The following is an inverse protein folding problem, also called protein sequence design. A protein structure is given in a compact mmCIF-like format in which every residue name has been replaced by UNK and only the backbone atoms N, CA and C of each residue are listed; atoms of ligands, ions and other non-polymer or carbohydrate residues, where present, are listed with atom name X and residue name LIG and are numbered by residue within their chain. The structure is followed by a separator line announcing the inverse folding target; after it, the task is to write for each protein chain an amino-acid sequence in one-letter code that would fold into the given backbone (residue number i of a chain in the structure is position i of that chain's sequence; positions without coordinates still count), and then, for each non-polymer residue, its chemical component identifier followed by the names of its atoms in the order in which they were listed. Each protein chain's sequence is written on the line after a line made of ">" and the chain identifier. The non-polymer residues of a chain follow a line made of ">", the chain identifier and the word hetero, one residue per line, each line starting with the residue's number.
data_IF_539158990252
#
_entry.id   IF_539158990252
#
_cell.length_a   1.000
_cell.length_b   1.000
_cell.length_c   1.000
_cell.angle_alpha   90.00
_cell.angle_beta   90.00
_cell.angle_gamma   90.00
#
_symmetry.space_group_name_H-M   'P 1'
#
loop_
_entity.id
_entity.type
_entity.pdbx_description
1 polymer ?
#
# COMPACT_ATOMS: atom_id res chain seq x y z
N UNK A 1 4.27 12.50 -45.91
CA UNK A 1 4.22 13.74 -46.22
C UNK A 1 4.46 14.86 -45.43
N UNK A 2 5.31 15.75 -46.07
CA UNK A 2 6.45 16.88 -45.46
C UNK A 2 5.70 17.72 -44.76
N UNK A 3 6.04 18.45 -43.28
CA UNK A 3 5.31 19.45 -43.05
C UNK A 3 4.97 20.81 -43.71
N UNK A 4 5.66 21.24 -44.52
CA UNK A 4 5.50 22.13 -45.97
C UNK A 4 4.18 21.66 -46.29
N UNK A 5 4.14 20.23 -47.05
CA UNK A 5 2.50 20.60 -47.15
C UNK A 5 0.99 20.62 -46.70
N UNK A 6 1.67 20.40 -45.12
CA UNK A 6 0.47 20.38 -43.97
C UNK A 6 0.31 21.99 -44.03
N UNK A 7 1.22 22.88 -43.63
CA UNK A 7 0.83 23.94 -43.79
C UNK A 7 0.45 24.56 -44.91
N UNK A 8 0.58 24.49 -46.31
CA UNK A 8 -0.20 25.00 -47.01
C UNK A 8 -1.59 24.74 -47.28
N UNK A 9 -2.13 23.65 -46.67
CA UNK A 9 -3.21 23.18 -46.69
C UNK A 9 -4.31 23.49 -45.54
N UNK A 10 -3.61 24.14 -44.08
CA UNK A 10 -4.29 24.63 -42.54
C UNK A 10 -3.88 25.44 -42.72
N UNK A 11 -2.53 26.42 -42.92
CA UNK A 11 -2.56 27.75 -42.70
C UNK A 11 -2.09 27.67 -40.83
N UNK A 12 -1.87 26.52 -40.07
CA UNK A 12 -1.13 26.23 -39.21
C UNK A 12 -0.41 24.41 -39.00
N UNK A 13 0.82 24.98 -38.51
CA UNK A 13 1.20 23.46 -38.42
C UNK A 13 1.21 22.98 -36.86
N UNK A 14 0.42 22.34 -36.56
CA UNK A 14 0.76 21.84 -35.01
C UNK A 14 2.33 21.29 -34.56
N UNK A 15 2.58 22.70 -34.35
CA UNK A 15 4.22 22.23 -33.85
C UNK A 15 5.11 21.98 -32.45
N UNK A 16 3.65 22.02 -31.52
CA UNK A 16 4.04 21.05 -30.22
C UNK A 16 2.98 20.16 -30.07
N UNK A 17 3.30 19.05 -30.07
CA UNK A 17 2.68 17.45 -29.51
C UNK A 17 2.59 18.04 -27.75
N UNK A 18 1.59 18.53 -27.30
CA UNK A 18 1.57 18.42 -26.22
C UNK A 18 0.06 17.29 -25.59
N UNK A 19 0.93 16.08 -24.54
CA UNK A 19 -0.05 15.53 -24.28
C UNK A 19 0.95 14.28 -23.51
N UNK A 20 0.44 13.11 -23.36
CA UNK A 20 1.08 11.63 -23.30
C UNK A 20 1.14 10.75 -24.22
N UNK A 21 3.32 10.99 -23.74
CA UNK A 21 4.08 9.64 -24.77
C UNK A 21 4.11 8.20 -24.10
N UNK A 22 4.47 7.33 -25.15
CA UNK A 22 4.97 6.47 -24.63
C UNK A 22 7.11 6.38 -24.51
N UNK A 23 6.72 6.18 -22.96
CA UNK A 23 8.36 6.56 -22.90
C UNK A 23 9.28 5.47 -23.38
N UNK A 24 10.49 6.45 -23.47
CA UNK A 24 11.58 5.23 -24.02
C UNK A 24 12.38 5.34 -22.88
N UNK A 25 13.60 4.99 -23.15
CA UNK A 25 14.81 4.67 -21.86
C UNK A 25 15.44 5.51 -21.73
N UNK A 26 15.66 6.62 -22.74
CA UNK A 26 16.36 7.69 -22.53
C UNK A 26 15.70 8.56 -21.95
N UNK A 27 14.24 8.66 -21.43
CA UNK A 27 12.78 8.99 -21.16
C UNK A 27 13.29 8.92 -19.41
N UNK A 28 13.43 7.90 -19.62
CA UNK A 28 13.82 7.37 -18.03
C UNK A 28 14.32 8.58 -17.29
N UNK A 29 15.41 9.10 -17.80
CA UNK A 29 16.54 9.65 -16.88
C UNK A 29 15.86 10.86 -16.46
N UNK A 30 13.78 11.48 -16.97
CA UNK A 30 13.83 12.49 -16.29
C UNK A 30 13.07 12.46 -15.12
N UNK A 31 12.70 11.18 -14.72
CA UNK A 31 12.60 10.97 -13.77
C UNK A 31 13.11 9.97 -12.84
N UNK A 32 13.66 8.87 -13.42
CA UNK A 32 14.58 8.13 -12.11
C UNK A 32 15.78 8.16 -12.93
N UNK A 33 17.02 7.89 -11.84
CA UNK A 33 17.85 7.55 -11.61
C UNK A 33 18.13 6.61 -10.47
N UNK A 34 19.58 6.00 -10.63
CA UNK A 34 20.01 5.26 -9.66
C UNK A 34 20.65 5.65 -8.26
N UNK A 35 20.78 7.19 -8.50
CA UNK A 35 21.19 8.03 -7.32
C UNK A 35 20.19 7.73 -6.52
N UNK A 36 18.71 7.79 -6.75
CA UNK A 36 17.85 8.24 -6.01
C UNK A 36 17.21 7.34 -5.04
N UNK A 37 16.96 7.87 -3.93
CA UNK A 37 16.66 6.84 -2.81
C UNK A 37 14.97 6.38 -2.83
N UNK A 38 14.09 6.54 -3.53
CA UNK A 38 12.84 6.29 -3.48
C UNK A 38 12.76 5.13 -4.24
N UNK A 39 11.31 4.94 -4.21
CA UNK A 39 10.76 3.27 -4.69
C UNK A 39 11.74 2.80 -6.11
N UNK A 40 12.10 1.28 -6.08
CA UNK A 40 12.33 1.05 -7.49
C UNK A 40 11.37 0.89 -8.65
N UNK A 41 11.42 0.92 -10.08
CA UNK A 41 10.13 1.27 -10.46
C UNK A 41 11.01 0.24 -11.47
N UNK A 42 12.00 -0.50 -11.69
CA UNK A 42 12.28 -1.48 -12.91
C UNK A 42 13.07 -2.96 -12.52
N UNK A 43 12.98 -2.39 -11.43
CA UNK A 43 13.41 -3.99 -10.47
C UNK A 43 14.89 -4.48 -10.30
N UNK A 44 15.80 -3.21 -10.42
CA UNK A 44 17.26 -3.54 -10.86
C UNK A 44 17.72 -2.02 -10.01
N UNK A 45 18.08 -1.32 -10.78
CA UNK A 45 18.52 0.01 -9.91
C UNK A 45 18.08 1.86 -10.48
N UNK A 46 16.92 1.62 -11.14
CA UNK A 46 16.14 2.98 -11.17
C UNK A 46 15.30 3.22 -10.85
N UNK A 47 15.75 4.25 -9.92
CA UNK A 47 14.80 4.51 -8.83
C UNK A 47 14.17 5.60 -9.04
N UNK A 48 12.61 6.19 -8.32
CA UNK A 48 12.02 7.59 -7.97
C UNK A 48 13.15 8.11 -6.89
N UNK A 49 12.58 9.47 -7.13
CA UNK A 49 12.83 10.43 -6.28
C UNK A 49 11.96 10.19 -4.68
N UNK A 50 12.46 10.28 -3.67
CA UNK A 50 11.83 10.38 -2.31
C UNK A 50 10.83 11.20 -2.62
N UNK A 51 10.60 12.14 -3.33
CA UNK A 51 9.59 13.04 -3.20
C UNK A 51 8.47 12.47 -4.12
N UNK A 52 8.73 11.94 -5.33
CA UNK A 52 7.91 11.36 -5.87
C UNK A 52 7.09 10.10 -5.83
N UNK A 53 8.33 8.96 -4.34
CA UNK A 53 7.75 8.40 -3.78
C UNK A 53 6.75 8.28 -2.80
N UNK A 54 6.69 9.32 -2.35
CA UNK A 54 6.15 9.60 -1.23
C UNK A 54 4.46 9.98 -1.70
N UNK A 55 3.76 10.60 -3.61
CA UNK A 55 2.71 10.69 -3.91
C UNK A 55 1.98 9.41 -3.91
N UNK A 56 2.48 7.91 -3.57
CA UNK A 56 2.20 6.65 -3.94
C UNK A 56 2.20 5.93 -5.67
N UNK A 57 2.55 5.28 -5.62
CA UNK A 57 2.61 4.22 -7.03
C UNK A 57 1.68 3.25 -6.99
N UNK A 58 0.76 3.25 -8.17
CA UNK A 58 -0.25 2.86 -8.41
C UNK A 58 0.42 1.33 -9.61
N UNK A 59 0.96 -0.21 -9.39
CA UNK A 59 1.27 -1.06 -10.18
C UNK A 59 0.25 -1.95 -10.80
N UNK A 60 -0.25 -1.58 -11.95
CA UNK A 60 -1.22 -2.17 -12.88
C UNK A 60 -0.51 -3.56 -13.67
N UNK A 61 -1.33 -4.50 -13.15
CA UNK A 61 -0.27 -6.07 -13.86
C UNK A 61 -1.11 -7.31 -14.19
N UNK A 62 -1.19 -8.02 -14.99
CA UNK A 62 -1.83 -9.65 -15.69
C UNK A 62 -1.34 -9.94 -14.24
N UNK A 63 -2.00 -11.02 -13.88
CA UNK A 63 -1.72 -12.14 -13.48
C UNK A 63 -0.27 -13.41 -13.78
N UNK A 64 0.11 -13.36 -13.13
CA UNK A 64 1.63 -13.81 -13.91
C UNK A 64 2.56 -12.72 -14.52
N UNK A 65 2.38 -11.59 -13.82
CA UNK A 65 3.29 -10.31 -15.14
C UNK A 65 4.10 -10.59 -13.73
N UNK A 66 4.65 -10.85 -12.82
CA UNK A 66 5.11 -10.93 -11.93
C UNK A 66 5.45 -10.02 -11.07
N UNK A 67 4.31 -9.42 -10.88
CA UNK A 67 3.94 -7.55 -9.74
C UNK A 67 4.69 -8.04 -8.31
N UNK A 68 4.86 -9.29 -8.16
CA UNK A 68 5.21 -9.42 -6.68
C UNK A 68 7.14 -10.08 -6.91
N UNK A 69 7.24 -10.80 -7.79
CA UNK A 69 8.62 -10.95 -8.21
C UNK A 69 9.50 -10.24 -8.93
N UNK A 70 9.15 -8.98 -9.38
CA UNK A 70 9.75 -7.88 -10.15
C UNK A 70 9.67 -6.56 -9.47
N UNK A 71 8.73 -6.31 -8.83
CA UNK A 71 8.42 -4.86 -7.60
C UNK A 71 8.37 -5.51 -7.18
N UNK A 72 7.58 -6.04 -6.01
CA UNK A 72 7.13 -6.06 -4.53
C UNK A 72 8.63 -6.70 -3.85
N UNK A 73 8.95 -7.76 -4.02
CA UNK A 73 9.74 -8.49 -3.33
C UNK A 73 11.49 -7.53 -3.81
N UNK A 74 11.66 -7.06 -4.73
CA UNK A 74 13.34 -6.21 -4.53
C UNK A 74 12.81 -5.07 -4.37
N UNK A 75 11.70 -4.40 -4.18
CA UNK A 75 11.97 -2.86 -3.27
C UNK A 75 11.60 -3.36 -1.83
N UNK A 76 11.36 -4.71 -1.26
CA UNK A 76 11.64 -4.91 0.12
C UNK A 76 13.29 -5.18 0.42
N UNK A 77 13.50 -5.87 -0.54
CA UNK A 77 14.92 -6.58 -0.44
C UNK A 77 15.78 -4.61 -0.49
N UNK A 78 15.24 -3.91 -1.51
CA UNK A 78 15.74 -2.39 -1.29
C UNK A 78 16.20 -1.55 -0.57
N UNK A 79 14.99 -1.71 -0.05
CA UNK A 79 14.48 -1.12 1.34
C UNK A 79 15.15 -1.27 2.59
N UNK A 80 15.46 -2.91 3.04
CA UNK A 80 16.03 -3.42 4.15
C UNK A 80 17.45 -2.73 4.34
N UNK A 81 18.33 -1.93 3.27
CA UNK A 81 19.01 -1.32 3.59
C UNK A 81 18.99 0.40 4.29
N UNK A 82 17.99 0.09 4.07
CA UNK A 82 17.33 2.23 4.49
C UNK A 82 16.97 1.54 6.19
N UNK A 83 16.49 2.88 6.73
CA UNK A 83 16.22 2.95 8.09
C UNK A 83 14.39 3.36 7.57
N UNK A 84 13.71 2.26 7.97
CA UNK A 84 12.56 2.58 7.67
C UNK A 84 11.55 1.16 8.03
N UNK A 85 10.20 1.62 8.36
CA UNK A 85 9.76 0.47 8.80
C UNK A 85 8.71 0.31 7.31
N UNK A 86 8.40 -1.19 7.40
CA UNK A 86 7.52 -1.83 6.12
C UNK A 86 6.57 -2.42 6.78
N UNK A 87 5.15 -1.88 6.05
CA UNK A 87 3.80 -2.69 6.22
C UNK A 87 3.57 -3.61 4.57
N UNK A 88 3.56 -4.68 4.44
CA UNK A 88 3.56 -5.57 3.52
C UNK A 88 2.10 -6.40 3.78
N UNK A 89 1.55 -6.54 2.28
CA UNK A 89 0.39 -7.41 2.20
C UNK A 89 0.73 -8.36 1.34
N UNK A 90 0.86 -9.52 1.92
CA UNK A 90 1.24 -10.91 1.71
C UNK A 90 -0.17 -11.88 1.35
N UNK A 91 -1.06 -12.16 0.73
CA UNK A 91 -2.10 -12.73 1.18
C UNK A 91 -1.51 -14.36 0.67
N UNK A 92 -0.28 -14.97 0.17
CA UNK A 92 0.24 -15.62 -0.10
C UNK A 92 1.50 -16.40 0.41
N UNK A 93 1.62 -15.49 1.36
CA UNK A 93 2.99 -15.69 2.11
C UNK A 93 4.17 -15.31 1.07
N UNK A 94 4.41 -15.60 -0.04
CA UNK A 94 5.37 -15.42 -0.90
C UNK A 94 6.80 -14.07 -0.60
N UNK A 95 6.19 -12.87 -0.07
CA UNK A 95 7.49 -12.21 -0.13
C UNK A 95 7.71 -12.51 1.32
N UNK A 96 7.13 -12.65 2.28
CA UNK A 96 7.36 -13.05 3.73
C UNK A 96 8.67 -14.58 3.14
N UNK A 97 8.70 -15.36 2.98
CA UNK A 97 9.42 -16.67 2.26
C UNK A 97 10.50 -16.23 1.93
N UNK A 98 10.42 -15.12 0.84
CA UNK A 98 11.57 -14.23 -0.02
C UNK A 98 12.44 -13.76 0.43
N UNK A 99 11.62 -12.80 1.86
CA UNK A 99 12.77 -11.72 2.46
C UNK A 99 12.84 -11.28 4.01
N UNK A 100 11.86 -12.47 4.48
CA UNK A 100 12.05 -12.54 5.84
C UNK A 100 13.62 -12.65 6.67
N UNK A 101 14.14 -13.78 6.13
CA UNK A 101 15.79 -13.87 6.65
C UNK A 101 16.47 -12.43 6.43
N UNK A 102 16.84 -12.19 5.24
CA UNK A 102 17.10 -10.94 5.09
C UNK A 102 16.88 -10.14 5.49
N UNK A 103 15.90 -9.66 5.99
CA UNK A 103 15.02 -8.32 6.51
C UNK A 103 15.43 -8.59 8.30
N UNK A 104 15.85 -9.82 8.71
CA UNK A 104 16.16 -10.14 10.37
C UNK A 104 17.83 -10.32 10.06
N UNK A 105 18.45 -10.18 8.79
CA UNK A 105 20.18 -10.24 9.11
C UNK A 105 20.09 -8.74 8.79
N UNK A 106 19.44 -8.05 8.00
CA UNK A 106 19.72 -6.26 8.38
C UNK A 106 19.22 -5.53 9.65
N UNK A 107 18.66 -6.63 10.45
CA UNK A 107 18.45 -5.87 11.66
C UNK A 107 16.99 -5.48 12.09
N UNK A 108 16.07 -6.52 11.12
CA UNK A 108 14.49 -5.83 11.08
C UNK A 108 13.50 -6.51 12.40
N UNK A 109 13.19 -6.32 13.06
CA UNK A 109 12.10 -7.01 13.57
C UNK A 109 11.13 -7.69 12.97
N UNK A 110 10.75 -8.59 12.31
CA UNK A 110 9.43 -9.12 11.07
C UNK A 110 8.48 -9.74 12.56
N UNK A 111 7.65 -9.01 12.59
CA UNK A 111 6.51 -9.32 12.99
C UNK A 111 5.09 -9.92 11.84
N UNK A 112 4.68 -11.03 11.65
CA UNK A 112 3.56 -11.57 10.82
C UNK A 112 2.25 -11.64 11.25
N UNK A 113 1.13 -10.93 11.02
CA UNK A 113 -0.20 -11.36 11.54
C UNK A 113 -0.59 -12.03 10.26
N UNK A 114 -0.89 -13.32 10.70
CA UNK A 114 -1.73 -14.18 9.76
C UNK A 114 -2.72 -15.16 10.79
N UNK A 115 -4.21 -14.40 10.56
CA UNK A 115 -5.62 -14.89 11.21
C UNK A 115 -5.68 -16.42 10.95
N UNK A 116 -4.65 -16.95 9.75
CA UNK A 116 -5.56 -18.42 9.04
C UNK A 116 -4.26 -19.04 9.72
N UNK A 117 -3.17 -19.12 10.25
CA UNK A 117 -2.01 -19.94 11.32
C UNK A 117 -1.58 -18.67 12.38
N UNK A 118 -2.42 -19.24 13.49
CA UNK A 118 -1.94 -18.60 14.76
C UNK A 118 -0.79 -19.42 15.35
N UNK A 119 -0.04 -19.98 14.51
CA UNK A 119 0.99 -20.80 15.07
C UNK A 119 2.50 -20.09 15.09
N UNK A 120 2.02 -19.42 13.71
CA UNK A 120 3.59 -18.57 12.97
C UNK A 120 2.69 -17.16 13.40
N UNK A 121 1.35 -16.97 13.82
CA UNK A 121 1.21 -14.94 13.54
C UNK A 121 1.66 -14.75 14.99
N UNK A 122 2.02 -13.28 15.14
CA UNK A 122 1.75 -12.58 16.23
C UNK A 122 0.54 -12.73 16.74
N UNK A 123 0.11 -12.19 17.83
CA UNK A 123 -1.12 -11.57 18.84
C UNK A 123 -1.46 -10.19 18.53
N UNK A 124 -1.97 -9.92 18.14
CA UNK A 124 -2.82 -8.08 18.08
C UNK A 124 -3.85 -7.52 18.37
N UNK A 125 -4.22 -7.10 19.32
CA UNK A 125 -6.17 -6.54 19.97
C UNK A 125 -5.82 -5.34 19.87
N UNK A 126 -6.34 -5.03 18.53
CA UNK A 126 -6.43 -3.59 18.80
C UNK A 126 -7.56 -2.49 20.00
N UNK A 127 -8.21 -3.39 20.69
CA UNK A 127 -9.03 -2.91 21.59
C UNK A 127 -7.84 -2.45 23.05
N UNK A 128 -7.06 -3.49 23.05
CA UNK A 128 -5.76 -3.15 24.13
C UNK A 128 -4.78 -1.52 23.51
N UNK A 129 -4.00 -1.93 22.06
CA UNK A 129 -3.83 -0.60 21.92
C UNK A 129 -4.33 0.61 21.63
N UNK A 130 -5.62 1.01 21.99
CA UNK A 130 -6.45 1.85 21.49
C UNK A 130 -6.64 2.66 23.68
N UNK A 131 -5.94 3.80 23.17
CA UNK A 131 -6.22 4.71 24.62
C UNK A 131 -7.15 5.44 24.37
N UNK A 132 -7.49 5.99 23.58
CA UNK A 132 -8.27 6.93 24.18
C UNK A 132 -9.85 6.59 22.76
N UNK A 133 -11.07 7.20 23.46
CA UNK A 133 -12.56 7.27 23.17
C UNK A 133 -12.50 7.00 21.81
N UNK A 134 -11.48 8.40 21.03
CA UNK A 134 -11.78 8.32 19.68
C UNK A 134 -11.08 7.23 18.93
N UNK A 135 -9.86 6.54 19.50
CA UNK A 135 -9.15 5.35 19.14
C UNK A 135 -10.60 4.53 19.12
N UNK A 136 -11.00 4.34 19.83
CA UNK A 136 -11.97 3.09 19.97
C UNK A 136 -13.34 3.51 19.34
N UNK A 137 -13.36 4.63 18.92
CA UNK A 137 -14.25 4.94 17.97
C UNK A 137 -13.84 3.81 16.26
N UNK A 138 -12.64 4.80 16.20
CA UNK A 138 -12.11 4.25 14.51
C UNK A 138 -11.58 2.70 14.77
N UNK A 139 -11.68 2.04 16.23
CA UNK A 139 -11.47 0.43 15.57
C UNK A 139 -12.79 -0.28 15.26
N UNK A 140 -13.82 0.92 15.91
CA UNK A 140 -15.19 0.48 15.67
C UNK A 140 -15.49 0.50 14.38
N UNK A 141 -15.23 1.47 14.14
CA UNK A 141 -15.58 1.79 12.38
C UNK A 141 -14.70 0.86 11.21
N UNK A 142 -13.40 0.98 12.07
CA UNK A 142 -12.70 -0.47 11.03
C UNK A 142 -13.80 -1.40 11.00
N UNK A 143 -13.66 -2.24 11.94
CA UNK A 143 -14.41 -3.29 12.50
C UNK A 143 -15.74 -3.82 11.34
N UNK A 144 -16.68 -2.58 11.32
CA UNK A 144 -17.94 -2.55 10.57
C UNK A 144 -17.90 -2.25 9.47
N UNK A 145 -17.05 -1.60 8.94
CA UNK A 145 -16.29 -1.28 7.46
C UNK A 145 -16.00 -2.68 6.90
N UNK A 146 -14.75 -3.26 7.59
CA UNK A 146 -14.70 -4.51 6.85
C UNK A 146 -15.33 -5.82 6.67
N UNK A 147 -16.44 -5.73 7.69
CA UNK A 147 -17.54 -7.08 6.80
C UNK A 147 -18.34 -6.44 5.83
N UNK A 148 -18.49 -5.42 5.53
CA UNK A 148 -19.35 -4.68 4.27
C UNK A 148 -18.52 -5.36 3.17
N UNK A 149 -19.18 -6.01 1.83
CA UNK A 149 -18.93 -6.36 0.71
C UNK A 149 -18.95 -5.20 -0.30
N UNK A 150 -17.23 -5.24 -0.81
CA UNK A 150 -17.41 -4.10 -1.92
C UNK A 150 -18.73 -3.78 -2.86
N UNK A 151 -19.39 -2.50 -2.95
CA UNK A 151 -20.31 -2.60 -3.79
C UNK A 151 -21.85 -2.24 -2.43
N UNK A 152 -21.84 -2.55 -1.37
CA UNK A 152 -22.93 -2.30 -0.79
C UNK A 152 -23.17 -0.93 -0.45
N UNK A 153 -23.39 0.15 -1.46
CA UNK A 153 -23.33 1.67 -1.23
C UNK A 153 -24.87 1.67 -0.82
N UNK A 154 -25.90 1.35 0.02
CA UNK A 154 -27.26 1.65 -0.04
C UNK A 154 -27.85 2.09 1.37
N UNK A 155 -27.35 1.76 2.63
CA UNK A 155 -27.78 2.17 3.86
C UNK A 155 -26.83 2.89 4.57
N UNK A 156 -26.38 3.78 4.72
CA UNK A 156 -25.50 4.48 5.30
C UNK A 156 -26.11 4.90 6.97
N UNK A 157 -27.24 4.55 7.35
CA UNK A 157 -27.98 4.90 8.63
C UNK A 157 -27.73 3.39 8.80
N UNK A 158 -28.43 2.14 8.59
CA UNK A 158 -27.19 0.89 9.22
C UNK A 158 -25.79 0.97 9.62
N UNK A 159 -25.12 1.67 8.60
CA UNK A 159 -23.82 1.33 8.96
C UNK A 159 -23.32 2.18 10.32
N UNK A 160 -24.13 3.77 10.54
CA UNK A 160 -23.80 4.18 11.13
C UNK A 160 -24.43 3.93 12.22
N UNK A 161 -25.46 3.22 12.54
CA UNK A 161 -25.79 2.63 13.62
C UNK A 161 -25.10 1.45 13.95
N UNK A 162 -24.58 0.99 13.17
CA UNK A 162 -23.91 -0.60 13.36
C UNK A 162 -22.06 0.69 14.20
N UNK A 163 -21.60 1.44 13.98
CA UNK A 163 -20.83 1.68 14.02
C UNK A 163 -20.99 2.11 15.15
N UNK A 164 -21.65 3.06 15.65
CA UNK A 164 -22.65 3.59 17.12
C UNK A 164 -23.02 2.80 17.88
N UNK A 165 -23.50 1.69 17.93
CA UNK A 165 -23.53 0.17 18.87
C UNK A 165 -22.05 -0.02 19.17
N UNK A 166 -21.53 -0.64 18.48
CA UNK A 166 -20.10 -1.33 18.34
C UNK A 166 -18.96 -0.12 19.37
N UNK A 167 -18.90 0.83 19.00
CA UNK A 167 -18.50 1.90 19.77
C UNK A 167 -19.20 2.01 21.22
N UNK A 168 -19.85 2.17 21.52
CA UNK A 168 -20.91 1.69 22.85
C UNK A 168 -20.30 0.32 23.20
N UNK A 169 -19.96 -0.80 22.97
CA UNK A 169 -20.16 -1.58 24.00
C UNK A 169 -18.49 -2.06 23.81
N UNK A 170 -17.67 -1.17 22.97
CA UNK A 170 -16.38 -1.73 23.09
C UNK A 170 -15.55 -0.54 24.71
N UNK A 171 -16.59 0.23 24.95
CA UNK A 171 -16.14 1.68 25.68
C UNK A 171 -16.48 0.61 27.05
N UNK A 172 -17.74 0.22 26.89
CA UNK A 172 -18.06 -0.46 28.03
C UNK A 172 -17.40 -1.82 28.48
N UNK A 173 -17.02 -2.73 27.51
CA UNK A 173 -16.10 -3.64 27.56
C UNK A 173 -14.45 -3.15 28.56
N UNK A 174 -14.03 -1.88 28.15
CA UNK A 174 -13.11 -0.90 28.20
C UNK A 174 -13.14 -0.95 29.84
N UNK A 175 -14.57 -0.21 30.27
CA UNK A 175 -14.91 0.45 31.43
C UNK A 175 -15.42 -0.62 32.16
N UNK A 176 -15.63 -2.15 32.09
CA UNK A 176 -15.92 -3.19 33.02
C UNK A 176 -14.95 -3.42 34.19
N UNK A 177 -13.69 -2.78 33.91
CA UNK A 177 -12.49 -3.18 34.64
C UNK A 177 -12.29 -5.07 34.06
N UNK A 178 -11.63 -5.46 34.52
CA UNK A 178 -10.96 -7.16 34.40
C UNK A 178 -11.25 -7.81 36.02
N UNK A 179 -12.75 -7.54 35.66
CA UNK A 179 -12.96 -8.64 36.87
C UNK A 179 -13.40 -9.89 36.09
N UNK A 180 -12.67 -10.75 35.82
CA UNK A 180 -12.78 -12.47 35.65
C UNK A 180 -14.10 -12.85 35.69
N UNK A 181 -15.30 -12.88 35.29
CA UNK A 181 -16.47 -13.19 35.81
C UNK A 181 -15.87 -14.85 36.19
N UNK A 182 -15.32 -15.11 36.87
CA UNK A 182 -15.28 -16.78 37.47
C UNK A 182 -14.54 -17.36 36.14
#
# INVERSE_FOLDING_TARGET
>A
MGAGAMYLLKGHVLNKTTGADFANKSSYRDYLSSSNNGLLLDGDSLRLSEQESFQNVCVMARVGAGKTSRYIIPNVLDKARKKCSMVINDPKGEVFNGTSAYLKQCGYKVIVIDPENLSRSSYFNPLEEAKSDIELEQVAEILVRAGIPSGGGKDDFWLQGAIRFASLFIKCLKNAGAENPN
#
